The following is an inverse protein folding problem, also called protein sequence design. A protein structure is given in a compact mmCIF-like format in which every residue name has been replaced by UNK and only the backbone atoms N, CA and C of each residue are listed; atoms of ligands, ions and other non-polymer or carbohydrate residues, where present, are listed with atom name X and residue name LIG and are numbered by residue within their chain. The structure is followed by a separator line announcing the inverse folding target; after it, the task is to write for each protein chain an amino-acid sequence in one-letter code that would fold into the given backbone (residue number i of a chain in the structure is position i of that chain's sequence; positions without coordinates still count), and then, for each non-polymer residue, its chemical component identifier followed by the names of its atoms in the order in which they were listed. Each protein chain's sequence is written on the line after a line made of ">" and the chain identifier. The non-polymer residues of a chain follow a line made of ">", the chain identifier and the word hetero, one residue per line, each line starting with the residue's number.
data_IF_493486630514
#
_entry.id   IF_493486630514
#
_cell.length_a   1.000
_cell.length_b   1.000
_cell.length_c   1.000
_cell.angle_alpha   90.00
_cell.angle_beta   90.00
_cell.angle_gamma   90.00
#
_symmetry.space_group_name_H-M   'P 1'
#
loop_
_entity.id
_entity.type
_entity.pdbx_description
1 polymer ?
#
# COMPACT_ATOMS: atom_id res chain seq x y z
N UNK A 1 7.45 11.95 -27.79
CA UNK A 1 7.36 10.36 -27.23
C UNK A 1 8.57 10.05 -26.54
N UNK A 2 7.82 9.49 -25.14
CA UNK A 2 8.64 9.84 -24.14
C UNK A 2 9.13 8.03 -23.71
N UNK A 3 10.35 7.79 -24.08
CA UNK A 3 10.64 6.71 -23.18
C UNK A 3 10.59 6.35 -22.10
N UNK A 4 9.61 5.78 -21.62
CA UNK A 4 9.54 5.73 -19.57
C UNK A 4 9.98 4.26 -19.78
N UNK A 5 11.31 4.40 -19.23
CA UNK A 5 12.11 3.38 -19.18
C UNK A 5 11.80 2.20 -18.06
N UNK A 6 10.90 1.26 -18.61
CA UNK A 6 10.26 0.45 -17.85
C UNK A 6 10.93 -0.03 -16.68
N UNK A 7 10.47 -0.06 -15.08
CA UNK A 7 11.15 -0.22 -14.12
C UNK A 7 10.97 -1.88 -14.13
N UNK A 8 12.29 -2.33 -14.29
CA UNK A 8 12.31 -3.88 -14.47
C UNK A 8 12.18 -4.56 -12.58
N UNK A 9 11.07 -3.83 -12.13
CA UNK A 9 11.26 -4.13 -10.82
C UNK A 9 9.80 -4.83 -10.62
N UNK A 10 9.99 -6.22 -9.84
CA UNK A 10 8.93 -7.04 -9.14
C UNK A 10 8.04 -6.13 -8.32
N UNK A 11 7.43 -5.17 -8.33
CA UNK A 11 6.46 -4.40 -7.18
C UNK A 11 5.50 -5.11 -6.94
N UNK A 12 4.56 -5.49 -5.90
CA UNK A 12 3.81 -5.62 -5.51
C UNK A 12 2.78 -5.02 -4.59
N UNK A 13 2.05 -4.83 -5.18
CA UNK A 13 0.85 -3.51 -4.80
C UNK A 13 0.31 -4.05 -3.17
N UNK A 14 0.56 -2.72 -2.58
CA UNK A 14 -0.15 -3.49 -1.28
C UNK A 14 -1.34 -2.93 -1.10
N UNK A 15 -1.53 -1.98 -1.53
CA UNK A 15 -2.97 -0.83 -1.59
C UNK A 15 -3.14 0.18 -2.43
N UNK A 16 -4.27 -0.05 -2.78
CA UNK A 16 -4.71 0.96 -4.23
C UNK A 16 -5.99 1.29 -3.60
N UNK A 17 -5.72 2.96 -3.50
CA UNK A 17 -6.87 3.69 -4.13
C UNK A 17 -6.58 5.05 -4.56
N UNK A 18 -8.43 5.62 -4.79
CA UNK A 18 -7.74 7.25 -5.41
C UNK A 18 -7.33 7.88 -5.16
N UNK A 19 -6.01 8.47 -5.73
CA UNK A 19 -5.12 9.46 -5.13
C UNK A 19 -4.29 8.99 -4.64
N UNK A 20 -4.26 7.89 -4.13
CA UNK A 20 -2.93 7.05 -3.23
C UNK A 20 -2.28 5.23 -3.48
N UNK A 21 -1.24 5.37 -4.33
CA UNK A 21 -0.82 4.18 -3.95
C UNK A 21 0.10 3.71 -3.40
N UNK A 22 -0.09 2.68 -2.55
CA UNK A 22 1.35 1.80 -2.20
C UNK A 22 1.72 0.81 -2.24
N UNK A 23 2.85 0.68 -3.10
CA UNK A 23 3.59 -0.98 -3.54
C UNK A 23 5.13 -1.18 -3.08
N UNK A 24 4.92 -2.31 -2.75
CA UNK A 24 6.22 -3.01 -2.09
C UNK A 24 6.99 -3.14 -3.37
N UNK A 25 8.90 -2.75 -3.16
CA UNK A 25 9.88 -2.98 -4.08
C UNK A 25 10.59 -3.27 -3.32
N UNK A 26 11.34 -5.14 -3.37
CA UNK A 26 12.25 -5.78 -3.03
C UNK A 26 13.55 -5.09 -2.82
N UNK A 27 13.79 -4.70 -3.92
CA UNK A 27 14.93 -3.72 -4.33
C UNK A 27 15.36 -2.38 -3.81
N UNK A 28 14.38 -1.94 -3.33
CA UNK A 28 14.37 -0.67 -2.48
C UNK A 28 15.14 -1.02 -1.41
N UNK A 29 15.07 -2.40 -0.85
CA UNK A 29 15.86 -2.59 0.61
C UNK A 29 16.99 -2.62 0.70
N UNK A 30 17.30 -1.40 1.39
CA UNK A 30 18.90 -0.73 2.01
C UNK A 30 19.62 -0.10 0.38
N UNK A 31 18.71 0.29 -0.37
CA UNK A 31 19.33 1.33 -1.48
C UNK A 31 18.67 2.34 -2.02
N UNK A 32 19.94 3.61 -1.10
CA UNK A 32 19.15 4.45 -1.26
C UNK A 32 19.56 5.35 -2.66
N UNK A 33 20.44 4.95 -3.43
CA UNK A 33 20.20 5.24 -4.92
C UNK A 33 18.93 4.68 -5.83
N UNK A 34 18.57 3.57 -5.01
CA UNK A 34 17.50 2.88 -6.01
C UNK A 34 16.18 3.43 -4.92
N UNK A 35 16.22 4.13 -4.43
CA UNK A 35 14.91 5.15 -3.53
C UNK A 35 15.42 6.69 -4.51
N UNK A 36 16.51 7.00 -5.07
CA UNK A 36 16.60 8.51 -5.70
C UNK A 36 16.04 8.12 -7.00
N UNK A 37 16.24 6.99 -7.65
CA UNK A 37 16.36 6.36 -8.84
C UNK A 37 14.72 6.65 -9.27
N UNK A 38 13.56 5.52 -7.81
CA UNK A 38 12.55 5.58 -8.38
C UNK A 38 12.08 7.02 -8.27
N UNK A 39 12.08 7.93 -7.02
CA UNK A 39 11.39 9.12 -6.60
C UNK A 39 11.57 10.24 -7.69
N UNK A 40 13.00 10.42 -8.60
CA UNK A 40 13.22 11.20 -9.41
C UNK A 40 12.30 10.62 -10.81
N UNK A 41 12.43 9.10 -11.27
CA UNK A 41 11.94 9.08 -12.07
C UNK A 41 10.13 9.09 -12.26
N UNK A 42 9.44 8.63 -10.47
CA UNK A 42 7.82 9.06 -10.65
C UNK A 42 7.62 10.53 -10.89
N UNK A 43 8.53 11.70 -10.08
CA UNK A 43 8.77 13.37 -9.79
C UNK A 43 7.99 13.75 -11.29
N UNK A 44 8.45 12.81 -12.41
CA UNK A 44 8.37 13.44 -13.86
C UNK A 44 6.84 13.54 -14.75
N UNK A 45 6.67 12.60 -13.61
CA UNK A 45 4.87 12.04 -14.39
C UNK A 45 4.27 13.24 -14.26
N UNK A 46 3.27 13.53 -15.02
CA UNK A 46 2.56 14.93 -14.83
C UNK A 46 1.25 14.53 -13.39
N UNK A 47 1.42 13.15 -13.49
CA UNK A 47 -0.08 12.19 -12.87
C UNK A 47 0.07 12.66 -11.88
N UNK A 48 1.87 12.27 -11.26
CA UNK A 48 1.85 12.04 -9.89
C UNK A 48 1.87 13.69 -8.99
N UNK A 49 1.39 13.44 -8.05
CA UNK A 49 1.53 14.64 -6.87
C UNK A 49 2.76 14.83 -6.14
N UNK A 50 3.30 13.29 -5.74
CA UNK A 50 4.22 13.33 -4.73
C UNK A 50 4.45 11.71 -4.34
N UNK A 51 6.02 11.59 -4.84
CA UNK A 51 6.44 10.16 -4.24
C UNK A 51 7.59 10.06 -3.19
N UNK A 52 7.09 9.04 -2.24
CA UNK A 52 7.78 8.45 -1.08
C UNK A 52 8.62 7.62 -1.25
N UNK A 53 9.47 7.27 -1.18
CA UNK A 53 9.97 5.68 -0.88
C UNK A 53 10.68 5.80 0.19
N UNK A 54 10.59 4.70 0.65
CA UNK A 54 11.28 3.82 1.80
C UNK A 54 11.96 3.02 1.97
N UNK A 55 13.92 2.88 1.97
CA UNK A 55 14.42 1.91 1.58
C UNK A 55 14.46 1.03 2.90
N UNK A 56 14.46 1.53 4.13
CA UNK A 56 14.02 0.73 5.44
C UNK A 56 12.86 -0.53 4.94
N UNK A 57 11.79 -0.12 4.28
CA UNK A 57 10.87 -1.31 4.57
C UNK A 57 10.45 -1.82 3.16
N UNK A 58 11.75 -1.24 2.15
CA UNK A 58 10.82 -1.64 0.69
C UNK A 58 9.83 -1.06 0.43
N UNK A 59 9.14 0.33 0.90
CA UNK A 59 7.78 0.47 0.39
C UNK A 59 7.62 1.66 -0.21
N UNK A 60 6.88 1.95 -1.49
CA UNK A 60 6.53 3.34 -2.15
C UNK A 60 5.27 3.69 -1.94
N UNK A 61 5.15 5.24 -1.31
CA UNK A 61 4.02 5.80 -1.19
C UNK A 61 3.45 6.43 -2.70
N UNK A 62 2.71 6.70 -3.21
CA UNK A 62 2.46 6.84 -4.49
C UNK A 62 1.41 7.99 -4.41
N UNK A 63 0.99 9.24 -4.31
CA UNK A 63 0.13 10.39 -4.59
C UNK A 63 0.42 10.82 -5.94
N UNK A 64 -1.16 10.76 -6.56
CA UNK A 64 -1.88 11.25 -7.48
C UNK A 64 -3.06 11.74 -7.81
N UNK A 65 -3.22 12.36 -8.95
CA UNK A 65 -4.85 12.96 -8.90
C UNK A 65 -5.79 11.79 -9.15
N UNK A 66 -6.84 12.56 -8.50
CA UNK A 66 -8.28 11.62 -8.60
C UNK A 66 -8.84 11.64 -9.99
N UNK A 67 -8.08 12.05 -11.03
CA UNK A 67 -8.54 11.36 -12.14
C UNK A 67 -8.04 10.23 -13.06
N UNK A 68 -7.99 9.69 -12.52
CA UNK A 68 -6.69 8.48 -13.17
C UNK A 68 -6.92 7.17 -12.10
N UNK A 69 -7.06 5.99 -12.63
CA UNK A 69 -7.03 4.86 -12.33
C UNK A 69 -5.58 4.25 -11.39
N UNK A 70 -5.79 3.54 -10.48
CA UNK A 70 -4.33 3.07 -9.72
C UNK A 70 -3.65 2.15 -10.32
N UNK A 71 -4.50 1.71 -11.58
CA UNK A 71 -4.11 0.28 -12.18
C UNK A 71 -3.35 1.11 -13.96
N UNK A 72 -3.58 2.23 -13.97
CA UNK A 72 -2.99 3.36 -14.99
C UNK A 72 -1.89 3.29 -14.85
N UNK A 73 -1.98 3.88 -13.72
CA UNK A 73 -0.21 4.52 -12.83
C UNK A 73 0.32 2.78 -12.80
N UNK A 74 0.14 1.66 -12.55
CA UNK A 74 1.14 0.68 -11.85
C UNK A 74 1.52 0.27 -13.51
N UNK A 75 0.82 0.61 -14.17
CA UNK A 75 0.96 0.37 -16.02
C UNK A 75 2.19 1.42 -16.38
N UNK A 76 1.44 2.83 -16.59
CA UNK A 76 2.58 3.55 -16.82
C UNK A 76 4.09 3.36 -16.01
N UNK A 77 4.03 3.05 -14.78
CA UNK A 77 5.47 2.51 -14.15
C UNK A 77 5.96 0.90 -14.59
N UNK A 78 5.31 0.59 -15.87
CA UNK A 78 5.76 -0.89 -16.14
C UNK A 78 5.92 -2.09 -15.06
N UNK A 79 4.76 -1.71 -13.96
CA UNK A 79 4.25 -3.10 -13.28
C UNK A 79 3.47 -3.51 -14.01
N UNK A 80 3.43 -4.51 -13.99
CA UNK A 80 2.32 -5.66 -14.10
C UNK A 80 1.61 -6.14 -13.02
N UNK A 81 0.63 -5.60 -12.82
CA UNK A 81 -0.10 -6.52 -11.55
C UNK A 81 -0.42 -8.01 -12.15
N UNK A 82 0.19 -8.90 -11.28
CA UNK A 82 -0.18 -10.17 -11.19
C UNK A 82 -2.12 -10.43 -10.95
N UNK A 83 -2.76 -10.70 -12.12
CA UNK A 83 -4.62 -10.27 -12.01
C UNK A 83 -5.14 -9.40 -10.52
N UNK A 84 -5.90 -8.65 -10.68
CA UNK A 84 -6.63 -7.95 -10.02
C UNK A 84 -7.79 -9.24 -9.33
N UNK A 85 -7.08 -9.88 -8.52
CA UNK A 85 -8.17 -10.97 -7.91
C UNK A 85 -9.15 -9.86 -6.70
N UNK A 86 -10.16 -9.63 -6.86
CA UNK A 86 -10.83 -8.48 -5.97
C UNK A 86 -10.57 -9.07 -4.27
N UNK A 87 -9.62 -8.62 -3.61
CA UNK A 87 -9.03 -8.84 -2.40
C UNK A 87 -10.42 -8.70 -1.63
N UNK A 88 -10.93 -9.84 -1.04
CA UNK A 88 -12.24 -9.92 -0.39
C UNK A 88 -11.20 -9.03 0.82
N UNK A 89 -12.52 -8.05 1.54
CA UNK A 89 -11.93 -7.60 2.74
C UNK A 89 -12.34 -8.72 3.68
N UNK A 90 -10.91 -8.76 4.26
CA UNK A 90 -10.69 -9.58 5.41
C UNK A 90 -12.06 -9.92 6.60
N UNK A 91 -13.06 -10.84 7.12
CA UNK A 91 -14.01 -10.18 7.82
C UNK A 91 -13.45 -10.04 9.21
N UNK A 92 -13.45 -8.78 9.77
CA UNK A 92 -13.53 -8.45 10.81
C UNK A 92 -14.17 -9.57 11.65
N UNK A 93 -13.03 -10.41 12.42
CA UNK A 93 -13.78 -11.28 13.57
C UNK A 93 -13.51 -10.10 14.28
N UNK A 94 -14.06 -9.12 15.13
CA UNK A 94 -14.64 -8.40 16.57
C UNK A 94 -15.11 -9.34 17.09
N UNK A 95 -14.59 -10.69 17.99
CA UNK A 95 -15.22 -11.44 18.93
C UNK A 95 -14.69 -10.68 20.12
N UNK A 96 -15.05 -9.72 20.39
CA UNK A 96 -15.03 -8.99 21.76
C UNK A 96 -16.17 -10.16 22.95
N UNK A 97 -15.15 -10.87 23.74
CA UNK A 97 -16.13 -11.76 25.29
C UNK A 97 -16.61 -10.86 25.27
N UNK A 98 -18.04 -11.17 26.26
CA UNK A 98 -18.79 -10.32 26.86
C UNK A 98 -17.88 -10.26 28.44
N UNK A 99 -17.34 -9.79 28.68
CA UNK A 99 -16.93 -9.52 30.52
C UNK A 99 -18.48 -9.99 31.30
N UNK A 100 -18.12 -11.48 31.14
CA UNK A 100 -19.46 -11.36 32.78
C UNK A 100 -19.42 -10.91 33.78
N UNK A 101 -19.87 -10.09 33.92
CA UNK A 101 -20.43 -9.20 35.89
C UNK A 101 -20.28 -10.68 36.40
N UNK A 102 -19.48 -11.12 37.61
CA UNK A 102 -19.48 -11.61 38.64
C UNK A 102 -21.09 -10.88 39.33
N UNK A 103 -21.91 -11.71 39.48
CA UNK A 103 -23.19 -12.17 40.28
C UNK A 103 -23.12 -11.45 41.50
N UNK A 104 -23.69 -10.71 42.22
CA UNK A 104 -24.26 -10.74 43.30
C UNK A 104 -24.02 -11.81 44.09
N UNK A 105 -23.33 -12.47 45.60
CA UNK A 105 -23.23 -13.17 46.24
C UNK A 105 -24.48 -12.82 47.25
N UNK A 106 -25.29 -13.06 47.13
CA UNK A 106 -26.62 -13.09 48.86
C UNK A 106 -26.25 -14.31 49.42
N UNK A 107 -26.35 -13.69 50.81
CA UNK A 107 -26.77 -14.28 52.01
C UNK A 107 -25.92 -15.26 53.23
N UNK A 108 -26.20 -15.46 54.30
CA UNK A 108 -25.96 -16.03 55.25
C UNK A 108 -25.21 -15.68 56.50
N UNK A 109 -25.32 -14.97 57.27
CA UNK A 109 -26.54 -15.61 58.79
C UNK A 109 -25.18 -15.87 59.73
N UNK A 110 -24.72 -14.75 60.89
CA UNK A 110 -24.91 -15.00 62.15
C UNK A 110 -25.21 -13.74 62.85
#
# INVERSE_FOLDING_TARGET
>A
MQTVRVFDQTAIPVSLSPGRARIKVPRLLRCVAEQERIEAGLSVLEQVAAVYANPLTGKVLILFNDGIAPGDILLALGLTVPGNAPRQPAPRARTTPPRRHPADTPATEI
#
